data_IF_476110659082
#
_entry.id   IF_476110659082
#
_cell.length_a   1.000
_cell.length_b   1.000
_cell.length_c   1.000
_cell.angle_alpha   90.00
_cell.angle_beta   90.00
_cell.angle_gamma   90.00
#
_symmetry.space_group_name_H-M   'P 1'
#
loop_
_entity.id
_entity.type
_entity.pdbx_description
1 polymer ?
#
# COMPACT_ATOMS: atom_id res chain seq x y z
N UNK A 1 28.08 6.73 -5.85
CA UNK A 1 29.22 5.45 -5.89
C UNK A 1 29.45 4.59 -7.74
N UNK A 2 30.67 4.40 -7.28
CA UNK A 2 30.94 3.76 -8.68
C UNK A 2 30.34 2.18 -9.12
N UNK A 3 30.16 2.40 -10.04
CA UNK A 3 29.21 0.90 -10.59
C UNK A 3 30.23 0.42 -11.90
N UNK A 4 30.30 -1.10 -11.95
CA UNK A 4 30.70 -1.86 -12.80
C UNK A 4 30.28 -3.03 -13.16
N UNK A 5 28.88 -2.77 -14.29
CA UNK A 5 27.75 -4.22 -14.32
C UNK A 5 28.66 -4.98 -14.88
N UNK A 6 28.59 -6.26 -14.69
CA UNK A 6 28.39 -6.88 -15.33
C UNK A 6 27.80 -7.27 -17.02
N UNK A 7 27.98 -8.00 -18.02
CA UNK A 7 27.59 -8.05 -19.40
C UNK A 7 26.25 -8.58 -19.15
N UNK A 8 26.21 -9.59 -18.06
CA UNK A 8 24.66 -10.77 -17.65
C UNK A 8 23.58 -8.96 -17.23
N UNK A 9 24.60 -8.19 -16.24
CA UNK A 9 23.24 -7.21 -15.88
C UNK A 9 22.89 -6.19 -16.86
N UNK A 10 23.97 -5.68 -18.30
CA UNK A 10 23.69 -4.56 -19.02
C UNK A 10 22.74 -5.41 -20.05
N UNK A 11 21.86 -6.48 -19.69
CA UNK A 11 21.03 -7.33 -20.14
C UNK A 11 19.56 -7.34 -20.18
N UNK A 12 19.45 -6.69 -18.43
CA UNK A 12 18.62 -6.85 -17.58
C UNK A 12 17.55 -5.74 -18.13
N UNK A 13 16.33 -5.88 -18.00
CA UNK A 13 15.48 -4.79 -17.98
C UNK A 13 15.71 -3.49 -17.31
N UNK A 14 15.73 -2.63 -17.44
CA UNK A 14 15.75 -1.19 -16.95
C UNK A 14 17.57 -0.94 -16.10
N UNK A 15 18.50 -2.01 -16.81
CA UNK A 15 19.85 -1.81 -16.22
C UNK A 15 20.95 -0.38 -15.83
N UNK A 16 19.86 0.36 -16.89
CA UNK A 16 20.45 2.15 -16.79
C UNK A 16 20.04 2.61 -16.08
N UNK A 17 18.75 2.32 -15.15
CA UNK A 17 17.92 2.82 -14.33
C UNK A 17 18.58 2.58 -13.12
N UNK A 18 18.83 1.13 -12.36
CA UNK A 18 19.56 0.42 -11.81
C UNK A 18 21.36 1.36 -11.51
N UNK A 19 22.15 1.35 -12.55
CA UNK A 19 22.85 2.02 -12.64
C UNK A 19 22.85 3.94 -11.89
N UNK A 20 21.61 4.31 -12.76
CA UNK A 20 21.74 5.65 -12.28
C UNK A 20 21.37 5.63 -11.04
N UNK A 21 20.32 5.16 -10.48
CA UNK A 21 19.90 5.00 -9.04
C UNK A 21 21.34 4.23 -7.83
N UNK A 22 22.01 3.44 -8.57
CA UNK A 22 23.46 3.05 -7.26
C UNK A 22 24.13 4.08 -7.29
N UNK A 23 24.66 4.88 -8.46
CA UNK A 23 25.10 6.37 -8.71
C UNK A 23 24.96 7.58 -7.58
N UNK A 24 23.53 7.58 -7.53
CA UNK A 24 23.42 8.31 -6.41
C UNK A 24 23.62 8.13 -5.09
N UNK A 25 23.57 6.56 -5.24
CA UNK A 25 23.83 6.39 -3.69
C UNK A 25 25.14 7.40 -2.63
N UNK A 26 25.14 7.81 -2.12
CA UNK A 26 26.90 7.99 -0.82
C UNK A 26 26.68 7.25 0.27
N UNK A 27 26.12 6.29 0.47
CA UNK A 27 26.20 5.76 1.41
C UNK A 27 26.79 6.15 3.23
N UNK A 28 26.11 7.72 3.13
CA UNK A 28 25.79 8.43 4.16
C UNK A 28 24.98 7.18 5.61
N UNK A 29 24.19 6.28 5.55
CA UNK A 29 23.36 5.73 6.14
C UNK A 29 22.13 6.20 6.76
N UNK A 30 22.18 7.34 6.67
CA UNK A 30 21.18 7.87 7.15
C UNK A 30 19.26 7.27 7.01
N UNK A 31 19.25 6.44 6.13
CA UNK A 31 18.11 5.17 5.42
C UNK A 31 17.76 4.25 6.71
N UNK A 32 19.30 4.09 7.50
CA UNK A 32 18.90 2.60 8.06
C UNK A 32 18.35 3.33 9.66
N UNK A 33 18.50 4.43 10.11
CA UNK A 33 18.06 4.77 11.18
C UNK A 33 16.08 5.23 11.36
N UNK A 34 15.86 5.65 10.40
CA UNK A 34 14.22 5.22 9.55
C UNK A 34 13.76 3.74 9.13
N UNK A 35 14.96 2.47 8.76
CA UNK A 35 14.31 1.43 8.58
C UNK A 35 13.33 0.36 9.80
N UNK A 36 12.50 0.16 9.16
CA UNK A 36 11.99 -0.88 10.46
C UNK A 36 12.58 -1.75 10.87
N UNK A 37 13.67 -2.67 9.65
CA UNK A 37 14.21 -3.76 9.38
C UNK A 37 15.08 -3.67 10.21
N UNK A 38 16.32 -2.68 10.00
CA UNK A 38 17.12 -2.64 10.50
C UNK A 38 16.60 -2.20 11.99
N UNK A 39 15.71 -1.36 12.52
CA UNK A 39 15.66 -1.28 13.95
C UNK A 39 15.09 -2.59 14.62
N UNK A 40 14.47 -3.03 14.24
CA UNK A 40 13.80 -4.38 15.00
C UNK A 40 15.37 -5.51 14.88
N UNK A 41 16.22 -5.73 14.09
CA UNK A 41 16.83 -6.61 13.66
C UNK A 41 18.51 -6.31 14.30
N UNK A 42 18.70 -4.65 14.04
CA UNK A 42 20.51 -4.18 14.31
C UNK A 42 21.19 -4.71 13.11
N UNK A 43 20.43 -5.58 12.11
CA UNK A 43 21.19 -6.44 10.85
C UNK A 43 21.65 -5.32 9.81
N UNK A 44 22.64 -4.55 9.11
CA UNK A 44 22.77 -3.79 7.93
C UNK A 44 22.24 -4.15 6.88
N UNK A 45 22.39 -5.63 6.80
CA UNK A 45 21.64 -6.26 5.30
C UNK A 45 20.59 -6.23 4.77
N UNK A 46 19.81 -5.96 6.42
CA UNK A 46 18.29 -5.81 6.93
C UNK A 46 18.00 -4.27 6.68
N UNK A 47 19.50 -3.46 6.36
CA UNK A 47 18.45 -1.91 5.78
C UNK A 47 19.05 -1.73 4.57
N UNK A 48 18.85 -0.48 4.21
CA UNK A 48 18.59 0.14 2.94
C UNK A 48 19.92 0.22 2.14
N UNK A 49 20.35 0.57 3.58
CA UNK A 49 21.93 0.63 2.66
C UNK A 49 22.86 -0.90 2.17
N UNK A 50 22.51 -1.31 2.98
CA UNK A 50 23.14 -3.14 2.75
C UNK A 50 22.18 -3.93 1.74
N UNK A 51 20.83 -3.47 1.71
CA UNK A 51 20.16 -4.00 0.63
C UNK A 51 20.87 -3.48 -0.95
N UNK A 52 20.83 -1.94 -0.83
CA UNK A 52 21.50 -1.88 -2.18
C UNK A 52 22.85 -2.36 -2.59
N UNK A 53 23.92 -2.54 -1.84
CA UNK A 53 25.07 -3.06 -1.99
C UNK A 53 24.31 -4.56 -2.15
N UNK A 54 23.83 -5.28 -1.82
CA UNK A 54 23.76 -6.67 -1.89
C UNK A 54 23.15 -6.59 -4.02
N UNK A 55 22.19 -5.92 -3.82
CA UNK A 55 21.75 -5.90 -5.39
C UNK A 55 23.08 -5.04 -6.07
N UNK A 56 23.81 -4.30 -5.76
CA UNK A 56 25.12 -3.77 -6.36
C UNK A 56 26.05 -4.99 -6.79
N UNK A 57 26.40 -6.13 -6.06
CA UNK A 57 27.22 -6.74 -5.89
C UNK A 57 26.61 -8.05 -6.70
N UNK A 58 25.40 -8.13 -6.79
CA UNK A 58 24.62 -8.98 -7.70
C UNK A 58 24.89 -8.53 -9.37
N UNK A 59 24.59 -7.19 -9.10
CA UNK A 59 24.71 -6.37 -10.40
C UNK A 59 26.40 -6.23 -11.15
N UNK A 60 26.99 -6.67 -10.26
CA UNK A 60 28.85 -6.15 -10.87
C UNK A 60 28.97 -7.73 -10.88
N UNK A 61 28.97 -8.56 -9.96
CA UNK A 61 30.11 -9.85 -10.21
C UNK A 61 29.00 -11.01 -10.13
N UNK A 62 27.74 -11.07 -9.99
CA UNK A 62 26.71 -12.27 -10.57
C UNK A 62 26.65 -12.80 -8.87
N UNK A 63 26.91 -12.23 -7.63
CA UNK A 63 26.91 -12.87 -6.59
C UNK A 63 25.88 -12.71 -5.93
N UNK A 64 25.20 -13.64 -5.75
CA UNK A 64 24.07 -13.98 -4.86
C UNK A 64 24.03 -15.34 -4.29
N UNK A 65 23.02 -15.59 -3.23
CA UNK A 65 22.80 -16.48 -1.83
C UNK A 65 21.36 -16.44 -1.69
N UNK A 66 20.98 -17.67 -1.28
CA UNK A 66 19.46 -17.67 -0.54
C UNK A 66 19.60 -16.59 0.54
N UNK A 67 20.88 -16.26 1.38
CA UNK A 67 20.88 -15.22 2.28
C UNK A 67 20.63 -13.78 1.53
N UNK A 68 20.92 -13.39 0.71
CA UNK A 68 20.78 -12.25 -0.33
C UNK A 68 19.04 -12.04 -0.81
N UNK A 69 18.16 -13.34 -0.99
CA UNK A 69 17.46 -13.15 -1.12
C UNK A 69 16.37 -13.12 -0.08
N UNK A 70 16.43 -13.67 1.18
CA UNK A 70 15.99 -13.18 2.76
C UNK A 70 16.06 -11.70 2.74
N UNK A 71 17.51 -11.25 2.95
CA UNK A 71 17.05 -9.98 2.92
C UNK A 71 16.73 -8.90 2.58
N UNK A 72 16.32 -9.06 1.02
CA UNK A 72 15.63 -8.66 -0.01
C UNK A 72 14.28 -8.61 -0.06
N UNK A 73 14.12 -9.85 0.94
CA UNK A 73 12.06 -10.44 0.45
C UNK A 73 11.87 -9.72 1.77
N UNK A 74 12.75 -9.64 3.24
CA UNK A 74 12.32 -8.38 4.50
C UNK A 74 12.13 -7.11 4.42
N UNK A 75 12.31 -6.53 3.19
CA UNK A 75 11.66 -5.42 2.60
C UNK A 75 10.46 -5.16 2.61
N UNK A 76 9.94 -4.14 3.58
CA UNK A 76 8.42 -3.72 3.65
C UNK A 76 7.77 -2.88 2.36
N UNK A 77 8.63 -2.61 1.70
CA UNK A 77 9.04 -1.61 0.54
C UNK A 77 7.76 -0.28 0.94
N UNK A 78 8.12 -0.12 2.38
CA UNK A 78 7.46 1.15 3.16
C UNK A 78 7.76 2.73 2.15
N UNK A 79 9.07 2.71 1.55
CA UNK A 79 9.90 4.11 1.03
C UNK A 79 9.88 4.84 1.96
N UNK A 80 10.26 4.81 3.58
CA UNK A 80 10.80 5.59 4.06
C UNK A 80 11.81 5.97 4.17
N UNK A 81 12.84 4.94 3.68
CA UNK A 81 14.56 5.20 3.49
C UNK A 81 14.39 6.22 2.28
N UNK A 82 13.72 6.30 1.71
CA UNK A 82 13.76 7.59 0.31
C UNK A 82 13.35 8.70 1.19
N UNK A 83 11.93 8.70 1.80
CA UNK A 83 11.85 10.14 2.32
C UNK A 83 13.14 10.86 3.00
N UNK A 84 13.73 10.19 3.06
CA UNK A 84 14.59 10.92 4.52
C UNK A 84 15.90 10.24 3.68
N UNK A 85 16.38 10.44 2.69
CA UNK A 85 17.39 10.06 1.68
C UNK A 85 17.80 11.49 1.17
N UNK A 86 18.83 11.97 1.55
CA UNK A 86 19.03 13.47 0.98
C UNK A 86 19.48 13.64 -0.50
N UNK A 87 19.83 12.11 -0.69
CA UNK A 87 20.73 12.09 -2.14
C UNK A 87 19.51 11.07 -3.59
N UNK A 88 18.14 11.50 -2.72
CA UNK A 88 17.28 11.09 -3.62
C UNK A 88 17.02 9.74 -4.03
N UNK A 89 17.63 8.47 -3.22
CA UNK A 89 17.86 7.63 -4.23
C UNK A 89 16.40 6.85 -3.82
N UNK A 90 15.82 6.53 -5.47
CA UNK A 90 14.31 5.90 -5.61
C UNK A 90 14.69 4.63 -5.25
N UNK A 91 15.39 3.78 -4.56
CA UNK A 91 15.45 2.56 -3.66
C UNK A 91 13.86 1.70 -4.23
N UNK A 92 12.99 1.70 -4.38
CA UNK A 92 11.98 1.27 -4.59
C UNK A 92 12.22 0.19 -6.03
N UNK A 93 12.67 1.74 -7.12
CA UNK A 93 12.54 0.78 -8.53
C UNK A 93 13.82 0.27 -8.49
N UNK A 94 14.85 0.04 -7.93
CA UNK A 94 16.33 -0.46 -7.85
C UNK A 94 16.07 -2.07 -6.87
N UNK A 95 14.85 -1.68 -6.10
CA UNK A 95 14.68 -2.93 -5.68
C UNK A 95 13.50 -4.29 -6.71
N UNK A 96 12.76 -3.29 -7.01
CA UNK A 96 11.70 -3.84 -8.11
C UNK A 96 12.85 -4.19 -9.19
N UNK A 97 13.66 -3.92 -9.79
CA UNK A 97 14.95 -4.84 -10.74
C UNK A 97 15.23 -5.37 -10.30
N UNK A 98 15.76 -5.42 -9.21
CA UNK A 98 16.94 -6.69 -8.15
C UNK A 98 16.34 -7.77 -7.62
N UNK A 99 15.04 -7.56 -7.05
CA UNK A 99 14.33 -9.11 -6.45
C UNK A 99 13.82 -9.96 -7.60
N UNK A 100 13.20 -9.44 -8.78
CA UNK A 100 13.03 -10.69 -9.46
C UNK A 100 14.28 -11.33 -10.59
N UNK A 101 15.26 -10.79 -11.05
CA UNK A 101 16.59 -10.62 -11.31
C UNK A 101 17.27 -11.73 -9.99
N UNK A 102 17.55 -11.73 -9.51
CA UNK A 102 17.75 -12.34 -7.66
C UNK A 102 17.05 -13.74 -7.34
N UNK A 103 15.52 -13.30 -7.84
CA UNK A 103 14.82 -14.67 -7.77
C UNK A 103 14.77 -15.67 -8.32
N UNK A 104 15.10 -15.44 -9.83
CA UNK A 104 15.61 -15.89 -11.34
C UNK A 104 16.48 -17.02 -11.16
N UNK A 105 17.52 -16.28 -10.07
CA UNK A 105 18.99 -17.02 -9.78
C UNK A 105 18.92 -17.87 -8.22
N UNK A 106 18.14 -17.67 -7.46
CA UNK A 106 18.21 -18.43 -6.52
C UNK A 106 17.28 -19.01 -5.94
N UNK A 107 16.66 -20.24 -6.29
CA UNK A 107 15.56 -21.04 -5.86
C UNK A 107 14.83 -20.94 -4.72
N UNK A 108 13.82 -20.60 -4.78
CA UNK A 108 13.32 -20.50 -3.20
C UNK A 108 12.41 -21.78 -2.99
N UNK A 109 12.55 -22.65 -1.30
CA UNK A 109 11.82 -23.36 -1.25
C UNK A 109 10.23 -24.08 -1.53
N UNK A 110 10.25 -25.01 -1.84
CA UNK A 110 8.77 -25.61 -2.99
C UNK A 110 8.14 -24.87 -1.91
N UNK A 111 7.63 -25.05 -0.57
CA UNK A 111 6.49 -24.17 0.19
C UNK A 111 6.83 -22.85 0.58
N UNK A 112 7.40 -22.14 0.03
CA UNK A 112 7.94 -20.79 -0.14
C UNK A 112 7.31 -20.09 -1.48
N UNK A 113 7.43 -21.21 -2.40
CA UNK A 113 7.06 -20.65 -3.96
C UNK A 113 5.20 -20.94 -4.14
N UNK A 114 4.85 -22.15 -3.28
CA UNK A 114 3.18 -22.17 -3.05
C UNK A 114 2.78 -20.99 -2.49
N UNK A 115 3.59 -20.69 -1.36
CA UNK A 115 2.59 -19.67 -0.56
C UNK A 115 2.87 -18.69 -1.15
N UNK A 116 3.97 -18.08 -2.37
CA UNK A 116 3.55 -16.92 -2.74
C UNK A 116 2.83 -16.87 -3.88
N UNK A 117 2.85 -17.72 -4.42
CA UNK A 117 2.21 -17.91 -5.93
C UNK A 117 0.41 -18.48 -5.40
N UNK A 118 0.29 -19.07 -4.06
CA UNK A 118 -0.99 -19.07 -3.76
C UNK A 118 -1.61 -17.47 -3.23
N UNK A 119 -0.96 -17.08 -2.29
CA UNK A 119 -1.27 -15.62 -2.43
C UNK A 119 -1.59 -14.39 -3.98
N UNK A 120 -0.58 -15.00 -4.53
CA UNK A 120 -0.58 -13.60 -5.66
C UNK A 120 -1.78 -14.50 -6.59
N UNK A 121 -1.99 -15.46 -6.36
CA UNK A 121 -3.27 -15.94 -7.60
C UNK A 121 -4.57 -15.66 -6.60
N UNK A 122 -4.65 -15.98 -5.25
CA UNK A 122 -6.14 -15.38 -4.25
C UNK A 122 -6.27 -13.83 -3.92
N UNK A 123 -5.56 -13.10 -3.89
CA UNK A 123 -5.63 -11.92 -3.21
C UNK A 123 -6.41 -10.92 -3.90
N UNK A 124 -5.70 -10.75 -5.34
CA UNK A 124 -5.85 -9.91 -7.20
C UNK A 124 -7.45 -10.41 -7.10
N UNK A 125 -7.79 -11.52 -6.97
CA UNK A 125 -9.21 -12.14 -7.14
C UNK A 125 -10.31 -12.10 -6.45
N UNK A 126 -11.06 -11.02 -6.51
CA UNK A 126 -11.97 -10.23 -5.60
C UNK A 126 -13.10 -11.82 -5.29
N UNK A 127 -13.58 -12.05 -6.05
CA UNK A 127 -14.65 -13.78 -5.99
C UNK A 127 -14.05 -14.67 -5.30
N UNK A 128 -12.33 -15.13 -6.01
CA UNK A 128 -11.98 -15.85 -5.38
C UNK A 128 -11.67 -16.08 -3.69
N UNK A 129 -10.96 -14.66 -3.74
CA UNK A 129 -10.58 -14.14 -1.80
C UNK A 129 -12.24 -14.31 -1.44
N UNK A 130 -13.44 -13.71 -1.91
CA UNK A 130 -14.46 -13.81 -1.24
C UNK A 130 -14.70 -14.96 -0.74
N UNK A 131 -14.80 -16.08 -1.66
CA UNK A 131 -14.59 -17.56 -1.52
C UNK A 131 -14.27 -18.32 -0.62
N UNK A 132 -13.06 -18.05 -0.35
CA UNK A 132 -11.86 -18.48 0.56
C UNK A 132 -12.52 -17.85 1.78
N UNK A 133 -12.31 -16.37 2.01
CA UNK A 133 -12.32 -15.66 3.25
C UNK A 133 -13.85 -16.75 4.05
N UNK A 134 -14.75 -16.54 3.51
CA UNK A 134 -16.07 -17.08 4.14
C UNK A 134 -15.87 -18.27 4.54
N UNK A 135 -15.09 -19.35 3.61
CA UNK A 135 -14.67 -20.56 3.87
C UNK A 135 -13.64 -20.77 5.51
N UNK A 136 -13.01 -19.66 5.53
CA UNK A 136 -12.22 -19.70 6.47
C UNK A 136 -12.84 -18.78 7.50
N UNK A 137 -13.70 -18.20 7.57
CA UNK A 137 -14.91 -17.43 8.96
C UNK A 137 -15.20 -18.99 9.13
N UNK A 138 -16.16 -19.72 8.40
CA UNK A 138 -16.75 -20.85 8.46
C UNK A 138 -15.97 -21.76 9.09
N UNK A 139 -14.50 -22.31 9.28
CA UNK A 139 -13.63 -22.67 10.17
C UNK A 139 -13.26 -22.41 10.96
N UNK A 140 -13.33 -21.17 10.89
CA UNK A 140 -12.00 -20.66 12.22
C UNK A 140 -11.77 -21.64 12.85
N UNK A 141 -12.60 -21.98 14.02
CA UNK A 141 -11.83 -22.49 15.07
C UNK A 141 -11.28 -23.84 14.96
N UNK A 142 -11.08 -24.42 13.45
CA UNK A 142 -9.93 -25.33 12.76
C UNK A 142 -9.10 -24.63 12.21
N UNK A 143 -8.65 -23.42 12.13
CA UNK A 143 -8.10 -22.53 11.19
C UNK A 143 -6.91 -21.80 12.40
N UNK A 144 -5.08 -22.30 11.69
CA UNK A 144 -4.18 -22.18 12.62
C UNK A 144 -4.34 -20.77 12.96
N UNK A 145 -3.92 -21.04 14.68
CA UNK A 145 -3.95 -19.31 15.37
C UNK A 145 -3.34 -18.20 14.40
N UNK A 146 -2.36 -18.36 13.65
CA UNK A 146 -1.26 -17.34 12.92
C UNK A 146 -2.44 -16.66 11.20
N UNK A 147 -3.45 -17.89 10.90
CA UNK A 147 -4.70 -17.38 10.07
C UNK A 147 -5.57 -16.98 10.90
N UNK A 148 -6.18 -17.42 11.54
CA UNK A 148 -7.39 -16.91 12.40
C UNK A 148 -7.26 -15.21 13.08
N UNK A 149 -5.91 -15.29 13.34
CA UNK A 149 -5.57 -13.89 13.93
C UNK A 149 -5.47 -12.45 12.84
N UNK A 150 -5.37 -12.99 11.34
CA UNK A 150 -5.46 -11.97 10.49
C UNK A 150 -6.85 -11.66 9.82
N UNK A 151 -8.08 -12.44 10.86
CA UNK A 151 -9.56 -11.94 10.13
C UNK A 151 -10.22 -11.06 11.08
N UNK A 152 -10.63 -9.97 10.59
CA UNK A 152 -11.20 -8.61 11.34
C UNK A 152 -12.42 -9.22 12.15
N UNK A 153 -11.93 -8.71 13.60
CA UNK A 153 -12.77 -8.87 14.66
C UNK A 153 -14.40 -8.66 14.55
N UNK A 154 -14.82 -8.03 13.39
CA UNK A 154 -15.87 -7.37 12.89
C UNK A 154 -15.90 -6.88 11.78
N UNK A 155 -17.08 -7.32 10.55
CA UNK A 155 -17.14 -7.01 8.87
C UNK A 155 -17.94 -6.23 9.44
N UNK A 156 -18.52 -4.82 9.00
CA UNK A 156 -19.40 -3.90 9.12
C UNK A 156 -20.72 -4.26 7.95
N UNK A 157 -21.65 -4.76 7.84
CA UNK A 157 -22.45 -4.52 6.56
C UNK A 157 -22.30 -3.80 6.01
N UNK A 158 -22.16 -3.89 4.44
CA UNK A 158 -22.34 -2.84 3.28
C UNK A 158 -22.91 -1.97 3.38
N UNK A 159 -22.55 -1.11 3.57
CA UNK A 159 -24.00 0.56 3.39
C UNK A 159 -24.51 0.86 2.16
N UNK A 160 -25.22 1.06 2.38
CA UNK A 160 -25.80 1.90 0.98
C UNK A 160 -25.00 3.29 0.22
N UNK A 161 -25.23 3.13 -1.27
CA UNK A 161 -24.28 4.28 -1.66
C UNK A 161 -25.77 4.67 -2.42
N UNK A 162 -25.78 6.40 -2.58
CA UNK A 162 -26.30 6.94 -3.36
C UNK A 162 -25.93 6.96 -4.50
N UNK A 163 -26.73 7.07 -5.63
CA UNK A 163 -27.08 7.25 -6.84
C UNK A 163 -26.39 8.27 -7.72
N UNK A 164 -25.64 8.06 -8.36
CA UNK A 164 -24.89 9.21 -9.10
C UNK A 164 -25.76 10.82 -9.70
N UNK A 165 -25.53 11.73 -9.24
CA UNK A 165 -26.87 12.77 -9.00
C UNK A 165 -26.11 14.20 -9.43
N UNK A 166 -25.10 14.21 -9.25
CA UNK A 166 -24.11 15.38 -9.23
C UNK A 166 -23.77 16.05 -10.13
N UNK A 167 -23.18 16.67 -11.02
CA UNK A 167 -22.79 17.16 -12.17
C UNK A 167 -21.08 16.52 -12.00
N UNK A 168 -20.49 16.67 -10.76
CA UNK A 168 -18.64 16.35 -10.95
C UNK A 168 -19.12 14.92 -10.34
N UNK A 169 -18.22 14.24 -11.26
CA UNK A 169 -17.96 13.36 -11.39
C UNK A 169 -16.56 12.70 -10.84
N UNK A 170 -16.40 11.56 -10.16
CA UNK A 170 -15.00 10.76 -9.93
C UNK A 170 -15.43 8.92 -9.93
N UNK A 171 -14.56 8.22 -10.10
CA UNK A 171 -14.38 6.85 -10.61
C UNK A 171 -13.78 6.18 -9.18
N UNK A 172 -14.83 5.18 -8.82
CA UNK A 172 -13.86 4.55 -7.73
C UNK A 172 -13.00 3.27 -7.82
N UNK A 173 -12.16 2.99 -7.17
CA UNK A 173 -11.24 1.66 -7.43
C UNK A 173 -12.12 0.80 -6.48
N UNK A 174 -12.84 -0.49 -6.89
CA UNK A 174 -13.50 -1.06 -6.09
C UNK A 174 -12.53 -1.92 -4.98
N UNK A 175 -11.54 -2.08 -5.36
CA UNK A 175 -9.94 -2.76 -4.97
C UNK A 175 -10.14 -4.11 -5.05
N UNK A 176 -9.53 -5.44 -4.65
CA UNK A 176 -9.58 -6.40 -4.54
C UNK A 176 -10.12 -7.51 -3.00
N UNK A 177 -9.05 -7.05 -2.42
CA UNK A 177 -9.35 -7.39 -0.76
C UNK A 177 -10.13 -6.99 -0.06
N UNK A 178 -10.51 -5.48 0.15
CA UNK A 178 -10.92 -4.36 0.90
C UNK A 178 -12.75 -4.64 0.69
N UNK A 179 -13.36 -5.12 -0.65
CA UNK A 179 -14.73 -4.83 -0.67
C UNK A 179 -15.09 -6.54 0.39
N UNK A 180 -14.53 -7.17 0.67
CA UNK A 180 -14.89 -8.61 1.57
C UNK A 180 -14.46 -8.15 3.26
N UNK A 181 -13.10 -7.71 3.57
CA UNK A 181 -12.59 -7.21 4.84
C UNK A 181 -13.65 -6.03 5.22
N UNK A 182 -13.81 -4.66 4.40
CA UNK A 182 -14.08 -3.70 4.66
C UNK A 182 -14.90 -3.32 3.76
N UNK A 183 -16.33 -4.02 3.96
CA UNK A 183 -17.31 -3.80 2.71
C UNK A 183 -18.09 -2.22 2.95
N UNK A 184 -18.65 -1.41 3.84
CA UNK A 184 -18.68 -0.10 3.95
C UNK A 184 -17.75 0.99 3.68
N UNK A 185 -16.43 0.72 3.25
CA UNK A 185 -15.66 1.85 3.83
C UNK A 185 -15.85 2.80 2.13
N UNK A 186 -15.87 1.74 0.43
CA UNK A 186 -16.22 2.51 -0.50
C UNK A 186 -17.77 3.42 -0.37
N UNK A 187 -18.57 2.37 0.42
CA UNK A 187 -20.23 3.06 0.51
C UNK A 187 -20.39 4.42 1.38
N UNK A 188 -19.41 4.60 2.44
CA UNK A 188 -18.82 5.17 3.64
C UNK A 188 -18.22 6.68 2.35
N UNK A 189 -17.22 6.68 1.98
CA UNK A 189 -16.89 7.38 1.02
C UNK A 189 -17.90 8.13 -0.48
N UNK A 190 -18.50 7.35 -0.82
CA UNK A 190 -19.57 7.23 -1.66
C UNK A 190 -20.83 8.64 -0.98
N UNK A 191 -21.24 8.32 0.47
CA UNK A 191 -21.55 8.93 1.27
C UNK A 191 -21.73 10.35 1.25
N UNK A 192 -20.01 10.52 1.57
CA UNK A 192 -19.55 11.83 2.72
C UNK A 192 -19.20 12.49 0.65
N UNK A 193 -19.12 11.78 -0.11
CA UNK A 193 -18.56 13.39 -0.93
C UNK A 193 -19.35 12.95 -1.66
N UNK A 194 -20.74 12.28 -1.97
CA UNK A 194 -21.98 12.71 -1.94
C UNK A 194 -22.65 14.18 -1.69
N UNK A 195 -22.20 14.28 -0.07
CA UNK A 195 -22.87 15.82 0.77
C UNK A 195 -21.74 16.48 -0.06
N UNK A 196 -20.72 16.40 -0.30
CA UNK A 196 -19.62 17.36 -1.13
C UNK A 196 -20.16 18.08 -2.54
N UNK A 197 -21.15 17.29 -3.28
CA UNK A 197 -21.72 17.56 -4.37
C UNK A 197 -21.18 16.75 -5.31
N UNK A 198 -20.24 15.68 -4.95
CA UNK A 198 -19.25 14.86 -5.64
C UNK A 198 -20.12 13.37 -6.19
N UNK A 199 -21.01 13.19 -7.28
CA UNK A 199 -21.16 11.66 -7.71
C UNK A 199 -19.84 10.84 -7.69
N UNK A 200 -19.92 9.61 -6.97
CA UNK A 200 -18.81 8.56 -7.17
C UNK A 200 -19.59 7.56 -8.14
N UNK A 201 -18.60 6.84 -9.12
CA UNK A 201 -19.20 6.15 -10.13
C UNK A 201 -18.42 4.98 -9.81
N UNK A 202 -19.32 3.59 -9.35
CA UNK A 202 -18.02 2.42 -9.07
C UNK A 202 -18.03 1.51 -10.01
N UNK A 203 -16.53 1.60 -10.63
CA UNK A 203 -15.91 1.06 -12.16
C UNK A 203 -15.70 -0.69 -12.04
N UNK A 204 -16.73 -1.22 -11.91
CA UNK A 204 -16.86 -2.93 -11.99
C UNK A 204 -15.46 -3.64 -12.44
N UNK A 205 -15.76 -3.46 -13.91
CA UNK A 205 -14.47 -3.64 -14.44
C UNK A 205 -13.39 -3.73 -14.64
N UNK A 206 -12.66 -2.57 -13.33
CA UNK A 206 -11.50 -2.38 -12.89
C UNK A 206 -11.44 -3.38 -11.81
N UNK A 207 -10.41 -3.89 -11.83
CA UNK A 207 -9.99 -5.22 -10.98
C UNK A 207 -8.73 -4.46 -10.15
N UNK A 208 -8.28 -5.46 -9.06
CA UNK A 208 -7.05 -5.58 -8.35
C UNK A 208 -6.37 -4.44 -8.81
N UNK A 209 -5.43 -3.38 -8.25
CA UNK A 209 -4.74 -2.46 -8.76
C UNK A 209 -3.43 -3.00 -9.55
N UNK A 210 -2.70 -4.29 -8.98
CA UNK A 210 -1.51 -4.80 -9.38
C UNK A 210 -0.24 -4.93 -8.26
N UNK A 211 -0.83 -4.18 -7.33
CA UNK A 211 0.35 -4.28 -6.64
C UNK A 211 1.00 -4.78 -5.55
N UNK A 212 0.47 -5.90 -5.46
CA UNK A 212 0.45 -7.41 -4.87
C UNK A 212 0.76 -8.26 -5.85
N UNK A 213 1.44 -8.50 -6.66
CA UNK A 213 1.41 -9.07 -7.57
C UNK A 213 3.63 -8.58 -7.90
N UNK A 214 3.68 -7.21 -7.84
CA UNK A 214 5.32 -6.76 -7.34
C UNK A 214 5.23 -7.01 -6.05
N UNK A 215 4.52 -7.07 -5.14
CA UNK A 215 5.18 -7.51 -4.04
C UNK A 215 5.86 -9.12 -3.80
N UNK A 216 5.83 -10.08 -4.76
CA UNK A 216 6.03 -11.10 -4.95
C UNK A 216 7.17 -11.58 -5.67
N UNK A 217 8.12 -9.88 -5.84
CA UNK A 217 8.85 -9.94 -6.03
C UNK A 217 9.82 -10.88 -7.57
N UNK A 218 9.00 -11.15 -7.79
CA UNK A 218 9.16 -12.02 -9.61
C UNK A 218 8.81 -11.49 -10.81
N UNK A 219 9.57 -11.82 -11.59
CA UNK A 219 9.12 -11.30 -13.75
C UNK A 219 7.72 -11.87 -13.30
N UNK A 220 7.30 -12.65 -13.05
CA UNK A 220 5.81 -13.38 -13.36
C UNK A 220 5.02 -12.26 -12.92
N UNK A 221 5.18 -12.20 -11.18
CA UNK A 221 4.50 -11.32 -10.97
C UNK A 221 4.28 -9.71 -11.61
N UNK A 222 5.25 -8.95 -11.70
CA UNK A 222 5.27 -7.78 -12.58
C UNK A 222 4.84 -7.84 -13.54
N UNK A 223 5.02 -9.07 -14.93
CA UNK A 223 4.15 -9.15 -15.69
C UNK A 223 2.54 -9.00 -15.48
N UNK A 224 1.94 -10.12 -14.12
CA UNK A 224 0.43 -9.89 -13.95
C UNK A 224 -0.08 -8.63 -13.62
N UNK A 225 0.86 -8.33 -12.50
CA UNK A 225 0.61 -6.52 -12.25
C UNK A 225 0.41 -5.47 -13.65
N UNK A 226 1.74 -5.67 -14.36
CA UNK A 226 1.10 -4.90 -15.46
C UNK A 226 -0.26 -5.03 -16.20
N UNK A 227 -0.36 -6.34 -16.36
CA UNK A 227 -1.67 -6.97 -17.34
C UNK A 227 -2.63 -6.41 -16.34
N UNK A 228 -2.72 -6.13 -14.98
CA UNK A 228 -4.12 -5.84 -14.37
C UNK A 228 -4.29 -3.94 -14.81
N UNK A 229 -2.94 -3.36 -14.25
CA UNK A 229 -2.97 -1.97 -14.57
C UNK A 229 -3.61 -1.40 -16.11
N UNK A 230 -3.79 -2.31 -17.31
CA UNK A 230 -3.50 -2.07 -18.61
C UNK A 230 -5.25 -2.40 -18.57
N UNK A 231 -5.68 -3.56 -17.73
CA UNK A 231 -7.14 -3.81 -17.72
C UNK A 231 -7.79 -2.68 -16.92
N UNK A 232 -7.54 -1.77 -15.91
CA UNK A 232 -7.94 -1.11 -15.06
C UNK A 232 -7.95 0.61 -16.13
N UNK A 233 -6.61 0.71 -16.39
CA UNK A 233 -6.99 1.65 -17.68
C UNK A 233 -7.40 1.49 -18.42
N UNK A 234 -8.17 0.64 -19.02
CA UNK A 234 -9.24 0.57 -20.17
C UNK A 234 -10.14 0.67 -19.68
N UNK A 235 -10.75 -0.06 -18.21
CA UNK A 235 -12.03 0.59 -17.95
C UNK A 235 -12.40 1.96 -17.48
N UNK A 236 -11.10 2.41 -16.97
CA UNK A 236 -11.31 4.09 -16.77
C UNK A 236 -11.13 4.72 -17.66
N UNK A 237 -10.61 4.73 -19.31
CA UNK A 237 -10.51 5.64 -20.08
C UNK A 237 -11.54 6.11 -20.53
N UNK A 238 -12.47 5.21 -21.09
CA UNK A 238 -13.90 5.80 -21.49
C UNK A 238 -14.46 6.68 -20.41
N UNK A 239 -14.32 6.57 -19.66
CA UNK A 239 -15.08 7.41 -18.43
C UNK A 239 -14.23 8.17 -18.53
N UNK A 240 -13.00 8.65 -17.90
CA UNK A 240 -12.04 9.56 -17.92
C UNK A 240 -12.53 10.61 -19.25
N UNK A 241 -12.37 9.86 -20.51
CA UNK A 241 -12.76 10.79 -21.66
C UNK A 241 -14.17 11.37 -21.67
N UNK A 242 -14.96 10.76 -20.85
CA UNK A 242 -16.75 11.57 -21.03
C UNK A 242 -16.69 12.43 -19.79
N UNK A 243 -15.73 13.14 -19.08
CA UNK A 243 -15.50 14.49 -18.00
C UNK A 243 -15.46 13.90 -16.38
N UNK A 244 -14.90 12.66 -16.25
CA UNK A 244 -14.59 12.22 -14.58
C UNK A 244 -13.18 12.87 -14.43
N UNK A 245 -13.69 13.60 -13.10
CA UNK A 245 -12.69 14.41 -12.69
C UNK A 245 -11.37 13.82 -12.41
N UNK A 246 -11.10 12.67 -11.90
CA UNK A 246 -10.29 11.83 -10.90
C UNK A 246 -10.52 10.10 -10.92
N UNK A 247 -9.63 9.29 -10.47
CA UNK A 247 -10.05 8.20 -10.02
C UNK A 247 -9.71 8.09 -8.43
N UNK A 248 -10.23 7.71 -7.71
CA UNK A 248 -9.97 7.62 -6.42
C UNK A 248 -10.35 6.48 -5.36
N UNK A 249 -9.45 6.33 -4.44
CA UNK A 249 -9.68 4.76 -3.69
C UNK A 249 -9.26 5.27 -2.30
N UNK A 250 -9.71 4.28 -1.66
CA UNK A 250 -9.91 3.97 -0.07
C UNK A 250 -8.67 3.60 0.50
N UNK A 251 -7.94 2.62 -0.28
CA UNK A 251 -6.47 2.07 0.51
C UNK A 251 -5.57 2.66 0.03
N UNK A 252 -4.92 3.65 0.23
CA UNK A 252 -3.53 4.53 -0.02
C UNK A 252 -2.60 3.63 -0.33
N UNK A 253 -2.74 2.21 -0.64
CA UNK A 253 -1.34 1.34 -0.74
C UNK A 253 -1.61 1.11 -2.72
N UNK A 254 -2.85 1.23 -2.88
CA UNK A 254 -3.51 1.32 -4.19
C UNK A 254 -3.04 2.64 -4.89
N UNK A 255 -3.58 3.48 -4.30
CA UNK A 255 -3.10 4.72 -4.42
C UNK A 255 -1.81 5.04 -4.83
N UNK A 256 -1.28 4.62 -3.83
CA UNK A 256 0.37 4.86 -4.35
C UNK A 256 0.97 4.17 -5.73
N UNK A 257 0.11 2.60 -5.78
CA UNK A 257 0.79 1.73 -7.10
C UNK A 257 -0.28 2.65 -8.05
N UNK A 258 -1.26 3.33 -8.47
CA UNK A 258 -2.06 3.90 -9.49
C UNK A 258 -1.30 4.86 -9.86
N UNK A 259 -0.22 5.75 -9.13
CA UNK A 259 0.18 6.95 -9.40
C UNK A 259 1.56 6.54 -9.85
N UNK A 260 2.13 5.10 -10.17
CA UNK A 260 3.46 4.25 -10.50
C UNK A 260 2.92 4.36 -12.26
N UNK A 261 1.83 3.89 -12.10
CA UNK A 261 1.19 3.27 -13.29
C UNK A 261 2.11 4.00 -14.97
N UNK A 262 1.92 5.90 -14.93
CA UNK A 262 2.51 6.20 -15.83
C UNK A 262 4.18 5.82 -16.29
N UNK A 263 4.98 5.33 -14.43
CA UNK A 263 6.24 5.10 -14.72
C UNK A 263 6.42 3.74 -15.34
N UNK A 264 5.48 2.72 -14.93
CA UNK A 264 5.28 1.34 -14.90
C UNK A 264 5.17 1.16 -16.44
N UNK A 265 4.45 1.75 -17.26
CA UNK A 265 4.22 1.79 -18.32
C UNK A 265 4.82 2.40 -19.44
N UNK A 266 5.67 3.21 -19.17
CA UNK A 266 6.19 4.44 -20.13
C UNK A 266 6.97 4.20 -21.23
N UNK A 267 7.32 2.63 -21.61
CA UNK A 267 7.91 2.09 -22.89
C UNK A 267 7.09 1.60 -23.33
N UNK A 268 5.66 1.33 -22.96
CA UNK A 268 4.78 0.55 -23.74
C UNK A 268 3.99 1.65 -24.68
N UNK A 269 3.52 1.51 -25.87
CA UNK A 269 3.27 2.65 -26.96
C UNK A 269 1.86 2.55 -26.95
N UNK A 270 1.45 2.02 -26.63
CA UNK A 270 -0.79 1.32 -26.81
C UNK A 270 -0.94 2.21 -25.42
N UNK A 271 -0.10 2.68 -23.91
CA UNK A 271 -0.33 2.61 -22.92
C UNK A 271 0.53 3.67 -22.11
N UNK A 272 1.53 4.44 -22.47
CA UNK A 272 1.99 5.34 -21.63
C UNK A 272 1.62 6.40 -21.96
N UNK A 273 0.82 6.90 -22.99
CA UNK A 273 0.06 8.04 -22.69
C UNK A 273 -1.23 8.08 -21.70
N UNK A 274 -1.79 7.25 -22.03
CA UNK A 274 -3.53 6.59 -21.14
C UNK A 274 -2.69 6.35 -19.34
N UNK A 275 -1.68 5.78 -19.61
CA UNK A 275 -0.91 5.74 -18.32
C UNK A 275 -0.59 6.50 -17.40
N UNK A 276 -0.02 7.47 -18.20
CA UNK A 276 0.49 9.33 -17.19
C UNK A 276 -0.50 9.85 -16.83
N UNK A 277 -1.72 9.87 -18.12
CA UNK A 277 -2.82 10.35 -17.59
C UNK A 277 -3.88 10.14 -15.97
N UNK A 278 -3.72 9.03 -16.49
CA UNK A 278 -4.37 7.67 -15.37
C UNK A 278 -4.01 8.10 -13.97
N UNK A 279 -2.48 7.99 -13.85
CA UNK A 279 -1.56 8.41 -12.41
C UNK A 279 -1.83 9.70 -12.28
N UNK A 280 -1.71 10.75 -13.11
CA UNK A 280 -2.19 12.11 -13.16
C UNK A 280 -3.34 12.57 -12.29
N UNK A 281 -4.76 11.61 -12.69
CA UNK A 281 -5.80 11.56 -11.90
C UNK A 281 -6.20 10.41 -11.40
N UNK A 282 -5.41 10.03 -10.32
CA UNK A 282 -5.55 8.98 -9.65
C UNK A 282 -5.07 10.03 -8.23
N UNK A 283 -6.63 10.37 -7.26
CA UNK A 283 -6.08 11.12 -6.10
C UNK A 283 -6.53 10.52 -4.89
N UNK A 284 -5.97 10.67 -4.25
CA UNK A 284 -6.24 10.21 -2.37
C UNK A 284 -7.50 10.98 -1.89
N UNK A 285 -8.51 10.20 -1.01
CA UNK A 285 -9.34 10.95 -0.51
C UNK A 285 -9.02 12.01 -0.19
N UNK A 286 -7.60 12.43 0.98
CA UNK A 286 -7.09 13.28 1.33
C UNK A 286 -6.87 14.52 0.34
N UNK A 287 -6.96 14.39 -0.60
CA UNK A 287 -5.94 15.25 -1.68
C UNK A 287 -7.74 15.93 -2.29
N UNK A 288 -8.46 15.09 -2.24
CA UNK A 288 -10.25 15.55 -3.04
C UNK A 288 -10.86 16.20 -1.81
N UNK A 289 -10.84 16.32 -0.35
CA UNK A 289 -11.38 16.79 0.65
C UNK A 289 -10.63 18.10 1.08
N UNK A 290 -8.70 18.24 0.52
CA UNK A 290 -8.51 19.14 0.89
C UNK A 290 -9.19 20.90 0.32
N UNK A 291 -9.62 20.37 -1.06
CA UNK A 291 -10.29 21.31 -1.72
C UNK A 291 -11.58 21.32 -1.90
N UNK A 292 -12.82 20.52 -1.06
CA UNK A 292 -13.66 21.28 -0.63
C UNK A 292 -13.87 21.56 0.80
N UNK A 293 -15.06 22.38 1.19
CA UNK A 293 -15.77 22.94 2.02
C UNK A 293 -15.50 21.97 2.97
N UNK A 294 -15.41 21.93 3.69
CA UNK A 294 -15.09 20.54 4.93
C UNK A 294 -15.82 21.14 6.06
N UNK A 295 -15.92 22.34 6.65
CA UNK A 295 -16.85 22.99 7.67
C UNK A 295 -18.14 22.53 7.45
N UNK A 296 -18.68 22.71 6.24
CA UNK A 296 -19.69 21.86 5.75
C UNK A 296 -20.21 20.47 6.24
N UNK A 297 -19.01 19.59 6.66
CA UNK A 297 -19.59 18.36 6.87
C UNK A 297 -18.46 18.11 8.69
N UNK A 298 -17.90 18.72 8.92
CA UNK A 298 -17.62 18.96 10.00
C UNK A 298 -18.15 18.24 11.13
N UNK A 299 -17.15 17.52 11.66
CA UNK A 299 -18.25 16.68 13.20
C UNK A 299 -17.73 16.97 14.52
N UNK A 300 -18.52 17.17 15.45
CA UNK A 300 -18.72 17.70 16.83
C UNK A 300 -17.41 15.94 17.50
N UNK A 301 -17.01 15.63 17.95
CA UNK A 301 -16.62 14.45 18.72
C UNK A 301 -15.78 14.69 19.73
N UNK A 302 -15.45 14.30 20.64
CA UNK A 302 -15.23 14.25 21.96
C UNK A 302 -14.14 13.09 21.89
N UNK A 303 -14.55 11.69 21.40
CA UNK A 303 -13.77 10.81 21.27
C UNK A 303 -12.58 11.00 20.65
N UNK A 304 -11.52 10.65 21.90
CA UNK A 304 -10.00 10.86 21.33
C UNK A 304 -9.28 10.03 20.26
N UNK A 305 -9.05 10.06 18.93
CA UNK A 305 -8.64 9.17 17.39
C UNK A 305 -6.99 9.83 17.59
N UNK A 306 -6.82 8.17 17.30
CA UNK A 306 -5.38 8.19 17.20
C UNK A 306 -5.22 7.73 15.77
N UNK A 307 -4.40 8.69 15.01
CA UNK A 307 -4.44 8.38 13.51
C UNK A 307 -3.22 7.69 12.92
N UNK A 308 -3.02 6.88 12.57
CA UNK A 308 -1.91 5.32 11.81
C UNK A 308 -2.20 6.11 10.44
N UNK A 309 -1.33 7.32 10.13
CA UNK A 309 -0.55 7.38 8.59
C UNK A 309 0.09 6.13 8.07
N UNK A 310 -0.87 5.44 7.08
CA UNK A 310 0.37 4.26 6.46
C UNK A 310 1.29 4.88 5.53
N UNK A 311 2.31 4.36 5.71
CA UNK A 311 3.34 4.18 4.82
C UNK A 311 3.60 4.54 3.59
N UNK A 312 2.08 3.80 3.04
CA UNK A 312 1.94 4.23 1.45
C UNK A 312 1.26 5.78 1.36
N UNK A 313 0.78 6.18 2.49
CA UNK A 313 0.34 7.69 2.14
C UNK A 313 1.40 8.38 3.06
N UNK A 314 2.22 8.09 3.65
CA UNK A 314 3.45 9.17 4.49
C UNK A 314 4.85 9.52 3.94
N UNK A 315 5.11 8.69 2.79
CA UNK A 315 6.00 8.36 2.13
C UNK A 315 6.17 8.14 0.27
N UNK A 316 4.80 7.17 -0.03
CA UNK A 316 4.79 7.13 -1.50
C UNK A 316 4.15 8.27 -1.75
N UNK A 317 3.06 8.95 -0.85
CA UNK A 317 1.98 9.67 -1.90
C UNK A 317 2.24 10.97 -1.17
N UNK A 318 3.42 11.50 -0.11
CA UNK A 318 3.71 12.28 0.69
C UNK A 318 2.56 13.13 1.26
N UNK A 319 1.28 12.76 1.68
CA UNK A 319 0.75 13.18 2.10
C UNK A 319 0.15 13.54 3.50
N UNK A 320 0.92 12.85 4.64
CA UNK A 320 0.45 12.87 6.00
C UNK A 320 0.80 14.14 6.72
N UNK A 321 1.30 14.98 6.17
CA UNK A 321 0.55 16.45 6.55
C UNK A 321 -0.83 16.86 6.34
N UNK A 322 -1.17 16.77 4.83
CA UNK A 322 -1.98 16.78 4.35
C UNK A 322 -3.19 16.28 5.18
N UNK A 323 -3.29 14.50 4.98
CA UNK A 323 -4.15 14.00 5.97
C UNK A 323 -4.20 14.58 7.61
N UNK A 324 -3.12 14.59 8.15
CA UNK A 324 -3.81 15.09 9.65
C UNK A 324 -4.37 16.47 8.94
N UNK A 325 -3.76 18.10 8.81
CA UNK A 325 -4.62 19.04 8.35
C UNK A 325 -6.29 18.43 7.91
N UNK A 326 -6.35 17.42 7.35
CA UNK A 326 -8.10 17.39 6.99
C UNK A 326 -9.00 16.90 8.19
N UNK A 327 -8.13 15.59 8.69
CA UNK A 327 -8.60 15.22 9.71
C UNK A 327 -9.33 16.30 10.82
N UNK A 328 -8.07 17.02 11.47
CA UNK A 328 -8.28 17.88 11.73
C UNK A 328 -9.48 18.98 11.56
N UNK A 329 -8.94 19.84 10.55
CA UNK A 329 -10.65 20.30 9.79
C UNK A 329 -11.81 19.63 9.85
N UNK A 330 -11.97 18.65 9.61
CA UNK A 330 -12.98 17.63 9.65
C UNK A 330 -13.79 17.36 11.15
N UNK A 331 -12.68 18.05 12.30
CA UNK A 331 -13.38 18.21 13.55
C UNK A 331 -12.48 16.62 14.54
N UNK A 332 -11.94 15.71 14.01
CA UNK A 332 -10.89 14.74 15.10
C UNK A 332 -10.37 15.63 15.59
N UNK A 333 -10.61 14.86 16.91
CA UNK A 333 -10.08 15.25 18.39
C UNK A 333 -8.70 14.41 17.76
N UNK A 334 -7.44 14.29 17.05
CA UNK A 334 -6.14 13.52 16.76
C UNK A 334 -5.40 13.58 18.14
N UNK A 335 -5.40 12.55 18.84
CA UNK A 335 -3.85 12.56 19.96
C UNK A 335 -2.63 12.38 18.95
N UNK A 336 -1.36 12.61 20.25
CA UNK A 336 -0.46 13.04 19.80
C UNK A 336 0.31 11.67 19.26
N UNK A 337 0.65 11.02 18.34
CA UNK A 337 1.50 9.91 18.27
C UNK A 337 3.33 10.02 18.02
N UNK A 338 3.53 9.49 19.48
CA UNK A 338 5.60 9.72 18.85
C UNK A 338 5.51 8.63 17.98
N UNK A 339 7.19 8.67 17.35
CA UNK A 339 7.46 7.93 16.43
C UNK A 339 6.29 7.67 15.31
N UNK A 340 5.66 8.55 14.71
CA UNK A 340 4.51 8.63 13.56
C UNK A 340 5.36 7.98 12.65
N UNK A 341 6.49 8.09 12.53
CA UNK A 341 7.34 6.89 10.89
C UNK A 341 6.99 5.89 10.75
N UNK A 342 6.53 5.11 12.41
CA UNK A 342 7.08 3.71 12.34
C UNK A 342 6.01 2.99 11.25
N UNK A 343 6.81 2.05 10.34
CA UNK A 343 5.29 1.21 9.99
C UNK A 343 5.19 -0.09 10.46
N UNK A 344 3.57 -0.55 10.12
CA UNK A 344 2.91 -0.96 10.93
C UNK A 344 3.34 -2.82 10.63
N UNK A 345 3.76 -2.69 10.10
CA UNK A 345 4.10 -4.59 9.48
C UNK A 345 3.50 -5.09 8.24
N UNK A 346 2.55 -4.26 7.99
CA UNK A 346 1.31 -5.30 7.05
C UNK A 346 1.99 -5.35 5.81
N UNK A 347 2.52 -4.66 4.76
CA UNK A 347 2.87 -3.95 3.67
C UNK A 347 2.36 -5.58 2.74
N UNK A 348 1.06 -5.49 2.40
CA UNK A 348 0.76 -6.05 1.54
C UNK A 348 0.82 -8.00 1.69
N UNK A 349 1.44 -8.50 1.59
CA UNK A 349 1.50 -10.15 1.85
C UNK A 349 2.53 -10.27 2.82
N UNK A 350 3.19 -9.13 3.50
CA UNK A 350 4.34 -9.31 4.34
C UNK A 350 4.08 -9.93 5.55
N UNK A 351 2.68 -9.62 5.96
CA UNK A 351 2.67 -9.77 7.50
C UNK A 351 2.20 -11.70 7.83
N UNK A 352 2.33 -12.33 6.62
CA UNK A 352 1.88 -14.09 5.97
C UNK A 352 3.59 -14.24 5.60
N UNK A 353 4.12 -13.58 5.39
CA UNK A 353 5.33 -14.16 4.64
C UNK A 353 6.44 -14.14 5.44
N UNK A 354 6.13 -13.04 7.16
CA UNK A 354 7.10 -12.27 7.51
C UNK A 354 6.73 -12.24 9.37
N UNK A 355 5.87 -13.50 9.76
CA UNK A 355 5.21 -13.38 10.94
C UNK A 355 5.38 -12.93 12.30
N UNK A 356 6.81 -13.23 12.60
CA UNK A 356 7.93 -12.89 13.38
C UNK A 356 7.76 -11.33 13.91
N UNK A 357 8.40 -10.72 12.50
CA UNK A 357 9.16 -9.78 12.41
C UNK A 357 7.88 -8.22 12.07
N UNK A 358 6.91 -8.85 11.75
CA UNK A 358 5.57 -8.12 11.46
C UNK A 358 4.58 -7.71 12.66
N UNK A 359 4.65 -8.97 13.77
CA UNK A 359 4.49 -8.75 14.83
C UNK A 359 4.76 -7.43 15.35
N UNK A 360 6.27 -7.96 15.66
CA UNK A 360 6.88 -6.70 16.41
C UNK A 360 6.54 -5.18 16.09
N UNK A 361 7.11 -5.28 14.94
CA UNK A 361 6.42 -3.68 14.05
C UNK A 361 5.05 -3.70 14.26
N UNK A 362 3.87 -4.16 14.38
CA UNK A 362 2.76 -3.95 14.77
C UNK A 362 2.76 -3.63 16.05
N UNK A 363 3.46 -4.19 17.19
CA UNK A 363 3.14 -3.91 18.39
C UNK A 363 3.69 -3.03 19.19
N UNK A 364 4.97 -2.16 18.17
CA UNK A 364 5.55 -1.05 18.60
C UNK A 364 4.91 0.00 17.85
N UNK A 365 3.83 -0.11 16.74
CA UNK A 365 3.56 1.02 16.15
C UNK A 365 2.06 1.03 17.28
N UNK A 366 1.62 -0.14 17.42
CA UNK A 366 0.35 0.06 18.50
C UNK A 366 0.65 0.69 19.68
N UNK A 367 1.59 0.52 20.47
CA UNK A 367 2.12 1.34 21.85
C UNK A 367 2.56 2.73 21.40
N UNK A 368 2.96 3.56 20.37
CA UNK A 368 2.86 4.49 19.86
C UNK A 368 1.53 5.08 19.75
N UNK A 369 0.79 4.59 18.95
CA UNK A 369 -0.78 4.89 18.97
C UNK A 369 -1.45 4.75 20.11
N UNK A 370 -1.16 3.91 20.95
CA UNK A 370 -2.46 3.97 21.87
C UNK A 370 -1.44 4.82 23.53
N UNK A 371 -0.87 5.24 23.58
CA UNK A 371 0.43 6.43 24.03
C UNK A 371 -0.74 7.56 24.64
N UNK A 372 -1.40 8.14 23.82
CA UNK A 372 -1.93 9.12 23.96
C UNK A 372 -3.46 8.48 24.40
N UNK A 373 -3.70 6.94 24.58
CA UNK A 373 -5.22 6.61 25.30
C UNK A 373 -5.96 6.84 24.28
N UNK A 374 -6.23 6.70 23.12
CA UNK A 374 -7.31 6.87 21.79
C UNK A 374 -8.43 6.07 22.62
N UNK A 375 -9.53 6.22 22.46
CA UNK A 375 -11.27 5.55 22.54
C UNK A 375 -10.49 4.22 21.06
N UNK A 376 -10.49 5.07 19.38
CA UNK A 376 -9.91 4.52 18.84
C UNK A 376 -8.91 5.13 17.52
N UNK A 377 -8.74 3.84 16.72
CA UNK A 377 -7.25 3.90 15.85
C UNK A 377 -8.02 4.66 14.52
N UNK A 378 -7.81 5.42 13.95
CA UNK A 378 -8.20 5.43 12.31
C UNK A 378 -6.91 5.03 11.57
N UNK A 379 -7.18 4.66 10.06
CA UNK A 379 -6.56 4.36 9.08
C UNK A 379 -6.73 4.52 7.75
N UNK A 380 -5.76 4.82 6.79
CA UNK A 380 -6.56 4.80 5.43
C UNK A 380 -6.12 3.75 4.45
N UNK A 381 -6.01 2.48 5.06
CA UNK A 381 -4.99 1.11 3.98
C UNK A 381 -6.22 0.12 5.18
N UNK A 382 -6.48 -0.61 4.63
CA UNK A 382 -7.14 -1.51 4.75
C UNK A 382 -6.12 -2.68 5.10
N UNK A 383 -5.35 -2.34 4.54
CA UNK A 383 -4.09 -3.97 4.80
C UNK A 383 -3.60 -3.44 6.39
N UNK A 384 -3.20 -2.00 6.51
CA UNK A 384 -2.91 -1.65 8.33
C UNK A 384 -4.38 -1.40 8.89
N UNK A 385 -5.12 -1.18 8.68
CA UNK A 385 -6.79 -1.59 9.42
C UNK A 385 -6.64 -2.75 9.89
N UNK A 386 -6.73 -4.17 8.72
CA UNK A 386 -6.66 -5.76 9.43
C UNK A 386 -5.92 -5.95 10.32
N UNK A 387 -4.15 -5.84 9.88
CA UNK A 387 -3.48 -5.75 10.76
C UNK A 387 -3.16 -5.47 12.07
N UNK A 388 -3.23 -4.09 12.24
CA UNK A 388 -3.46 -3.54 13.80
C UNK A 388 -4.54 -3.70 14.47
N UNK A 389 -5.50 -4.17 14.30
CA UNK A 389 -7.01 -4.83 14.78
C UNK A 389 -6.73 -6.16 15.04
N UNK A 390 -6.09 -7.00 14.17
CA UNK A 390 -6.03 -8.44 14.43
C UNK A 390 -4.83 -8.55 15.84
N UNK A 391 -4.61 -7.28 16.76
CA UNK A 391 -3.74 -7.27 17.66
C UNK A 391 -5.02 -7.68 19.05
N UNK A 392 -6.33 -7.15 18.61
CA UNK A 392 -7.46 -7.04 19.63
C UNK A 392 -6.72 -6.52 20.87
N UNK A 393 -6.17 -5.29 20.94
CA UNK A 393 -6.40 -4.21 21.47
C UNK A 393 -7.45 -3.26 21.05
N UNK A 394 -7.08 -1.59 20.85
CA UNK A 394 -7.93 -0.85 20.68
C UNK A 394 -8.26 -0.84 19.36
N UNK A 395 -9.67 -0.65 19.00
CA UNK A 395 -10.65 -0.71 17.73
C UNK A 395 -10.02 -0.14 16.47
N UNK A 396 -9.82 -0.62 15.33
CA UNK A 396 -9.33 -0.11 14.03
C UNK A 396 -10.29 0.49 13.40
N UNK A 397 -10.72 1.40 12.88
CA UNK A 397 -11.48 1.82 11.68
C UNK A 397 -10.65 2.64 10.39
N UNK A 398 -11.08 1.98 9.52
CA UNK A 398 -11.03 3.70 8.33
C UNK A 398 -11.53 4.68 8.85
N UNK A 399 -10.77 5.63 8.57
CA UNK A 399 -10.73 7.15 9.06
C UNK A 399 -12.39 7.53 8.37
N UNK A 400 -12.71 7.39 6.78
CA UNK A 400 -13.91 8.17 5.95
C UNK A 400 -15.48 7.37 6.98
N UNK A 401 -15.00 6.00 7.37
CA UNK A 401 -16.07 5.21 7.80
C UNK A 401 -16.60 5.89 9.62
N UNK A 402 -15.55 6.83 10.34
CA UNK A 402 -15.74 7.34 11.21
C UNK A 402 -16.63 8.53 11.15
N UNK A 403 -16.30 9.48 10.14
CA UNK A 403 -16.87 10.44 9.66
C UNK A 403 -18.37 10.61 8.96
N UNK A 404 -18.49 9.51 8.20
CA UNK A 404 -19.82 8.62 7.89
C UNK A 404 -20.50 8.47 9.37
N UNK A 405 -20.37 7.69 9.90
CA UNK A 405 -20.89 7.27 11.32
C UNK A 405 -21.35 8.53 11.96
N UNK A 406 -20.43 9.33 11.96
CA UNK A 406 -20.88 10.89 12.92
C UNK A 406 -21.52 12.09 12.10
N UNK A 407 -21.96 11.74 10.96
CA UNK A 407 -22.54 12.56 9.86
C UNK A 407 -23.96 11.55 10.03
N UNK A 408 -24.26 10.95 10.04
CA UNK A 408 -25.36 10.32 10.12
C UNK A 408 -26.14 9.74 11.85
N UNK A 409 -25.47 9.95 12.71
CA UNK A 409 -25.88 10.14 13.94
C UNK A 409 -26.73 11.49 14.58
#
# INVERSE_FOLDING_TARGET
>A
MQTNFSDAARALPHADEAERILRNCVHCGFCNATCPTYQELGNELDGPRGRIYLIKQFLEHDVVSAATQEHLDRCLTCRNCETTCPSGVEYHKLLDIGRPAIDARVRRPASERLLHEGLRQALPRPGLFRALFRTGQALKPLLPRRLASKMPRQIPAPGQRPQPRHTRRMLMLEGCVQPTLSPNTNAAATRVLDRLGISIEPVREAGCCGAVDFHAGTWSGQRDGLARARRNIDAWWPRLQHGAEAIIQTASGCGAFIKEYGYLLRDDPQYAEKARAVSAKALDLFEVLAQQDLESIRIQSEEKIAFHCPCTLQHAQKLGALAQQVLTRLGLNLTTVPDAHLCCGSAGTYSITQPELAKNLRDNKLDALESGHPDRIVTANIGCQSHLDGAGRTPVRHWIEVIDEALHA
#
